data_IF_556876463839
#
_entry.id   IF_556876463839
#
_cell.length_a   1.000
_cell.length_b   1.000
_cell.length_c   1.000
_cell.angle_alpha   90.00
_cell.angle_beta   90.00
_cell.angle_gamma   90.00
#
_symmetry.space_group_name_H-M   'P 1'
#
loop_
_entity.id
_entity.type
_entity.pdbx_description
1 polymer ?
#
# COMPACT_ATOMS: atom_id res chain seq x y z
N UNK A 1 -39.83 1.52 4.33
CA UNK A 1 -38.70 2.47 4.37
C UNK A 1 -37.35 1.95 4.14
N UNK A 2 -36.62 2.35 3.32
CA UNK A 2 -35.79 2.03 3.41
C UNK A 2 -34.23 2.42 4.15
N UNK A 3 -33.71 1.29 4.33
CA UNK A 3 -32.78 1.79 6.03
C UNK A 3 -31.17 2.15 5.30
N UNK A 4 -31.23 3.25 5.56
CA UNK A 4 -30.33 4.10 5.16
C UNK A 4 -29.12 3.43 5.76
N UNK A 5 -28.02 3.02 4.96
CA UNK A 5 -26.64 2.29 5.79
C UNK A 5 -25.69 3.66 5.98
N UNK A 6 -26.07 3.39 7.28
CA UNK A 6 -24.57 4.58 8.00
C UNK A 6 -23.42 3.92 7.99
N UNK A 7 -22.43 4.58 7.64
CA UNK A 7 -21.15 3.95 7.93
C UNK A 7 -20.39 4.57 8.87
N UNK A 8 -19.55 4.32 10.20
CA UNK A 8 -19.05 4.82 10.99
C UNK A 8 -17.69 4.16 10.55
N UNK A 9 -16.99 5.38 10.65
CA UNK A 9 -15.26 5.01 10.11
C UNK A 9 -14.14 4.95 11.34
N UNK A 10 -14.79 5.01 12.50
CA UNK A 10 -14.26 5.58 14.02
C UNK A 10 -14.90 3.97 14.45
N UNK A 11 -15.93 3.46 13.74
CA UNK A 11 -15.98 2.07 15.07
C UNK A 11 -14.95 1.44 15.31
N UNK A 12 -14.03 1.33 15.05
CA UNK A 12 -12.97 0.10 15.34
C UNK A 12 -11.87 0.84 16.58
N UNK A 13 -11.97 2.36 16.50
CA UNK A 13 -11.11 2.99 17.15
C UNK A 13 -11.52 3.21 18.86
N UNK A 14 -10.01 3.00 19.46
CA UNK A 14 -10.23 3.70 20.81
C UNK A 14 -11.01 5.10 20.96
N UNK A 15 -11.72 5.37 22.48
CA UNK A 15 -12.83 6.63 22.57
C UNK A 15 -11.33 7.50 22.11
N UNK A 16 -10.31 7.55 23.11
CA UNK A 16 -9.59 8.45 23.15
C UNK A 16 -9.03 8.78 21.76
N UNK A 17 -8.26 7.84 20.90
CA UNK A 17 -7.82 7.77 19.84
C UNK A 17 -8.70 8.61 19.12
N UNK A 18 -10.54 8.17 18.53
CA UNK A 18 -11.31 8.53 18.05
C UNK A 18 -11.10 10.25 18.43
N UNK A 19 -11.51 10.72 19.68
CA UNK A 19 -11.43 12.08 19.94
C UNK A 19 -10.48 12.89 19.09
N UNK A 20 -8.96 12.38 19.19
CA UNK A 20 -8.37 12.86 18.74
C UNK A 20 -8.01 12.75 17.41
N UNK A 21 -8.19 12.06 16.42
CA UNK A 21 -7.97 11.80 14.89
C UNK A 21 -9.45 12.64 14.56
N UNK A 22 -10.98 12.58 15.34
CA UNK A 22 -11.34 13.83 14.67
C UNK A 22 -11.39 15.18 14.89
N UNK A 23 -9.91 15.83 15.57
CA UNK A 23 -9.34 17.21 15.49
C UNK A 23 -8.89 17.47 14.61
N UNK A 24 -8.17 16.43 13.98
CA UNK A 24 -7.63 16.78 12.29
C UNK A 24 -8.70 16.98 11.11
N UNK A 25 -10.07 16.23 11.53
CA UNK A 25 -10.64 16.03 9.69
C UNK A 25 -12.01 17.40 9.89
N UNK A 26 -11.66 18.12 9.28
CA UNK A 26 -12.65 19.78 9.24
C UNK A 26 -14.15 18.86 9.10
N UNK A 27 -14.80 19.47 10.00
CA UNK A 27 -16.14 19.13 9.79
C UNK A 27 -16.96 19.61 8.33
N UNK A 28 -16.21 20.63 7.64
CA UNK A 28 -17.02 20.47 6.20
C UNK A 28 -16.56 19.57 4.97
N UNK A 29 -17.42 19.32 4.47
CA UNK A 29 -17.57 18.54 2.84
C UNK A 29 -16.44 18.67 2.38
N UNK A 30 -15.93 18.18 1.66
CA UNK A 30 -14.54 18.44 0.83
C UNK A 30 -14.93 18.56 -0.67
N UNK A 31 -14.22 19.89 -0.68
CA UNK A 31 -14.68 20.18 -1.48
C UNK A 31 -14.22 20.52 -3.31
N UNK A 32 -12.65 19.53 -3.06
CA UNK A 32 -11.84 19.72 -4.18
C UNK A 32 -12.46 18.41 -4.69
N UNK A 33 -11.59 18.33 -6.00
CA UNK A 33 -11.74 17.69 -7.26
C UNK A 33 -11.35 15.95 -6.52
N UNK A 34 -12.41 15.31 -6.91
CA UNK A 34 -12.05 13.70 -6.49
C UNK A 34 -11.25 13.51 -8.20
N UNK A 35 -9.89 12.81 -7.35
CA UNK A 35 -8.99 12.83 -8.48
C UNK A 35 -9.55 11.07 -8.44
N UNK A 36 -10.25 10.45 -8.84
CA UNK A 36 -10.87 9.55 -9.63
C UNK A 36 -10.66 9.49 -11.10
N UNK A 37 -9.56 8.28 -11.36
CA UNK A 37 -9.86 8.01 -12.96
C UNK A 37 -10.50 6.27 -12.98
N UNK A 38 -11.29 6.03 -14.15
CA UNK A 38 -11.68 4.81 -14.13
C UNK A 38 -11.11 3.98 -15.59
N UNK A 39 -11.26 2.88 -14.87
CA UNK A 39 -10.66 1.94 -15.55
C UNK A 39 -11.17 2.38 -17.27
N UNK A 40 -9.73 1.98 -18.15
CA UNK A 40 -10.13 2.48 -19.75
C UNK A 40 -10.17 1.10 -20.29
N UNK A 41 -9.86 -0.54 -19.91
CA UNK A 41 -10.17 -1.67 -20.15
C UNK A 41 -11.17 -2.49 -19.03
N UNK A 42 -11.29 -3.56 -19.53
CA UNK A 42 -11.41 -4.59 -18.96
C UNK A 42 -10.55 -4.98 -18.01
N UNK A 43 -10.81 -5.87 -16.45
CA UNK A 43 -9.40 -6.36 -15.98
C UNK A 43 -8.81 -6.86 -16.20
N UNK A 44 -9.21 -8.53 -17.51
CA UNK A 44 -8.70 -9.20 -18.34
C UNK A 44 -8.10 -8.64 -19.29
N UNK A 45 -8.10 -7.14 -19.51
CA UNK A 45 -6.83 -6.51 -20.20
C UNK A 45 -5.95 -6.18 -19.69
N UNK A 46 -5.66 -5.45 -18.73
CA UNK A 46 -5.18 -4.85 -18.12
C UNK A 46 -4.10 -4.80 -17.34
N UNK A 47 -2.94 -4.46 -17.62
CA UNK A 47 -1.82 -4.93 -16.53
C UNK A 47 -1.74 -3.90 -15.31
N UNK A 48 -1.31 -5.19 -14.00
CA UNK A 48 -1.67 -4.44 -12.76
C UNK A 48 -0.56 -4.78 -12.23
N UNK A 49 0.15 -3.73 -11.53
CA UNK A 49 1.24 -3.58 -10.08
C UNK A 49 0.55 -3.97 -8.36
N UNK A 50 1.08 -4.55 -8.00
CA UNK A 50 0.71 -4.25 -6.52
C UNK A 50 2.03 -3.64 -5.92
N UNK A 51 1.24 -3.05 -5.07
CA UNK A 51 1.68 -1.98 -4.41
C UNK A 51 1.09 -2.12 -2.49
N UNK A 52 2.01 -2.51 -1.89
CA UNK A 52 1.91 -2.27 -0.22
C UNK A 52 2.43 -1.41 0.61
N UNK A 53 1.57 -1.02 1.68
CA UNK A 53 2.51 -0.08 2.91
C UNK A 53 2.72 -0.83 3.74
N UNK A 54 3.23 -2.27 3.88
CA UNK A 54 3.70 -3.20 5.22
C UNK A 54 4.80 -3.23 5.16
N UNK A 55 5.70 -2.13 4.71
CA UNK A 55 7.32 -2.32 4.93
C UNK A 55 7.99 -3.07 4.67
N UNK A 56 7.57 -3.97 3.83
CA UNK A 56 8.23 -5.17 3.16
C UNK A 56 9.59 -4.86 2.59
N UNK A 57 10.91 -5.14 2.55
CA UNK A 57 12.01 -5.20 2.15
C UNK A 57 12.51 -6.45 1.25
N UNK A 58 13.32 -6.63 0.25
CA UNK A 58 14.32 -7.61 0.17
C UNK A 58 15.06 -7.79 1.31
N UNK A 59 15.48 -9.11 1.53
CA UNK A 59 16.87 -9.34 2.43
C UNK A 59 17.76 -8.69 2.13
N UNK A 60 18.40 -8.35 0.95
CA UNK A 60 19.71 -7.26 -0.19
C UNK A 60 18.90 -6.17 0.04
N UNK A 61 17.87 -5.26 0.47
CA UNK A 61 17.68 -4.76 0.47
C UNK A 61 18.42 -3.83 1.87
N UNK A 62 18.43 -2.41 1.87
CA UNK A 62 18.51 -1.76 3.07
C UNK A 62 17.01 -1.74 3.73
N UNK A 63 16.96 -2.10 5.17
CA UNK A 63 15.62 -2.30 6.05
C UNK A 63 14.92 -0.52 6.25
N UNK A 64 13.74 -0.85 6.08
CA UNK A 64 12.92 0.18 6.87
C UNK A 64 13.74 0.79 8.10
N UNK A 65 13.73 2.39 7.97
CA UNK A 65 14.36 2.56 9.14
C UNK A 65 13.90 3.27 10.51
N UNK A 66 12.58 1.99 11.32
CA UNK A 66 12.16 2.16 12.23
C UNK A 66 12.95 2.65 13.64
N UNK A 67 14.62 2.79 13.68
CA UNK A 67 15.18 3.18 14.83
C UNK A 67 14.63 4.53 15.02
N UNK A 68 14.79 5.16 13.91
CA UNK A 68 14.49 7.02 13.48
C UNK A 68 12.74 6.99 14.57
N UNK A 69 12.17 6.24 13.51
CA UNK A 69 10.49 6.41 14.41
C UNK A 69 10.91 6.03 15.40
N UNK A 70 11.32 5.24 16.56
CA UNK A 70 11.33 5.22 17.92
C UNK A 70 12.03 6.34 18.50
N UNK A 71 12.36 6.77 18.11
CA UNK A 71 13.30 8.71 18.26
C UNK A 71 12.48 9.84 18.17
N UNK A 72 11.69 9.66 16.74
CA UNK A 72 10.95 10.71 16.08
C UNK A 72 9.34 9.90 15.69
N UNK A 73 9.00 10.25 17.05
CA UNK A 73 7.58 9.67 16.58
C UNK A 73 6.68 9.79 15.88
N UNK A 74 6.42 10.98 15.01
CA UNK A 74 5.77 11.19 13.97
C UNK A 74 6.82 11.02 12.34
N UNK A 75 8.01 10.87 12.70
CA UNK A 75 8.88 10.71 11.27
C UNK A 75 8.71 9.09 10.88
N UNK A 76 7.70 8.90 9.78
CA UNK A 76 8.36 7.62 8.98
C UNK A 76 9.12 7.48 7.49
N UNK A 77 9.70 6.35 7.61
CA UNK A 77 10.93 6.59 6.09
C UNK A 77 10.03 6.84 5.03
N UNK A 78 10.39 7.47 4.30
CA UNK A 78 9.83 7.81 2.80
C UNK A 78 10.47 6.56 1.90
N UNK A 79 11.54 6.18 1.82
CA UNK A 79 11.83 5.31 0.92
C UNK A 79 11.06 3.96 0.39
N UNK A 80 11.00 3.84 -0.87
CA UNK A 80 10.23 2.20 -0.90
C UNK A 80 11.70 1.30 -1.53
N UNK A 81 10.93 -0.21 -1.62
CA UNK A 81 11.54 -0.91 -2.20
C UNK A 81 11.02 -1.63 -3.38
N UNK A 82 11.73 -2.35 -4.32
CA UNK A 82 10.39 -2.89 -5.24
C UNK A 82 10.91 -4.62 -5.44
N UNK A 83 10.05 -4.90 -5.24
CA UNK A 83 10.07 -6.53 -4.66
C UNK A 83 9.62 -7.29 -6.17
N UNK A 84 10.60 -8.04 -6.94
CA UNK A 84 10.57 -8.70 -8.18
C UNK A 84 9.31 -9.39 -8.17
N UNK A 85 8.96 -9.99 -9.14
CA UNK A 85 7.57 -11.21 -9.41
C UNK A 85 8.32 -12.25 -8.60
N UNK A 86 7.50 -13.18 -7.97
CA UNK A 86 8.32 -14.37 -7.29
C UNK A 86 8.74 -14.66 -6.70
N UNK A 87 9.12 -13.25 -5.95
CA UNK A 87 9.52 -13.22 -4.54
C UNK A 87 8.31 -13.63 -3.94
N UNK A 88 9.31 -14.69 -2.83
CA UNK A 88 8.35 -15.32 -1.69
C UNK A 88 8.98 -15.18 -0.35
N UNK A 89 8.33 -15.10 0.85
CA UNK A 89 8.19 -15.37 1.85
C UNK A 89 10.05 -15.30 2.72
N UNK A 90 10.81 -15.83 1.78
CA UNK A 90 12.07 -16.75 2.45
C UNK A 90 12.71 -15.60 2.35
N UNK A 91 12.80 -14.30 0.96
CA UNK A 91 13.52 -13.71 0.27
C UNK A 91 13.42 -12.17 0.93
N UNK A 92 12.21 -12.09 2.03
CA UNK A 92 12.00 -10.89 2.39
C UNK A 92 12.30 -10.67 3.93
N UNK A 93 12.61 -9.21 4.42
CA UNK A 93 12.19 -8.89 5.58
C UNK A 93 10.84 -7.89 5.57
N UNK A 94 10.08 -7.36 7.12
CA UNK A 94 9.14 -6.57 7.06
C UNK A 94 9.67 -6.10 8.38
N UNK A 95 10.15 -4.91 8.28
CA UNK A 95 10.30 -3.44 8.96
C UNK A 95 8.85 -2.22 9.12
N UNK A 96 8.00 -2.84 9.71
CA UNK A 96 6.84 -1.71 10.64
C UNK A 96 6.09 -2.15 11.52
N UNK A 97 6.28 -0.54 12.34
CA UNK A 97 5.95 -1.11 14.23
C UNK A 97 4.97 -1.20 14.33
N UNK A 98 3.63 -0.38 13.27
CA UNK A 98 2.20 -0.73 13.79
C UNK A 98 1.07 -1.62 13.42
N UNK A 99 2.22 -3.06 13.11
CA UNK A 99 1.57 -4.15 11.99
C UNK A 99 2.19 -5.46 12.98
N UNK A 100 1.45 -6.64 12.93
CA UNK A 100 1.83 -7.93 13.16
C UNK A 100 2.64 -8.09 11.92
N UNK A 101 3.93 -8.29 12.02
CA UNK A 101 4.92 -8.75 10.90
C UNK A 101 4.97 -10.43 10.49
N UNK A 102 4.79 -10.83 11.68
CA UNK A 102 4.59 -12.51 11.53
C UNK A 102 3.80 -13.36 10.41
N UNK A 103 2.34 -12.87 10.34
CA UNK A 103 2.02 -13.51 9.09
C UNK A 103 2.30 -12.88 7.57
N UNK A 104 2.81 -11.85 7.42
CA UNK A 104 3.70 -11.70 6.55
C UNK A 104 4.76 -12.16 6.07
N UNK A 105 5.49 -12.76 7.16
CA UNK A 105 6.86 -13.66 7.33
C UNK A 105 6.34 -15.22 6.95
N UNK A 106 5.16 -15.73 7.46
CA UNK A 106 4.38 -17.23 7.23
C UNK A 106 4.19 -17.19 5.86
N UNK A 107 3.55 -15.96 5.48
CA UNK A 107 3.09 -16.20 3.95
C UNK A 107 2.72 -14.62 3.36
N UNK A 108 3.85 -14.31 2.66
CA UNK A 108 3.35 -13.09 1.73
C UNK A 108 2.57 -12.39 1.28
N UNK A 109 1.57 -13.66 0.61
CA UNK A 109 0.57 -13.28 0.43
C UNK A 109 -0.49 -12.97 1.24
N UNK A 110 -0.34 -12.93 2.08
CA UNK A 110 -1.70 -12.01 3.18
C UNK A 110 -1.91 -10.27 2.89
N UNK A 111 -0.37 -10.28 2.56
CA UNK A 111 -0.46 -8.72 2.36
C UNK A 111 0.08 -8.41 1.10
N UNK A 112 0.64 -8.91 0.55
CA UNK A 112 1.02 -8.42 -0.79
C UNK A 112 1.07 -9.70 -1.93
N UNK A 113 0.14 -10.32 -2.42
CA UNK A 113 -0.38 -11.45 -3.17
C UNK A 113 0.23 -11.61 -4.40
N UNK A 114 1.36 -12.35 -4.80
CA UNK A 114 2.51 -11.72 -5.32
C UNK A 114 1.98 -13.25 -6.50
N UNK A 115 2.09 -14.60 -5.79
CA UNK A 115 1.63 -15.96 -6.40
C UNK A 115 -0.12 -15.99 -6.72
N UNK A 116 -0.81 -15.46 -6.37
CA UNK A 116 -2.20 -15.34 -5.68
C UNK A 116 -2.96 -14.03 -7.47
N UNK A 117 -2.22 -13.17 -7.43
CA UNK A 117 -2.44 -12.29 -8.78
C UNK A 117 -1.50 -13.10 -9.77
N UNK A 118 -0.60 -13.92 -9.60
CA UNK A 118 -0.10 -15.06 -10.67
C UNK A 118 -0.88 -15.93 -11.31
N UNK A 119 -1.46 -16.48 -10.77
CA UNK A 119 -2.91 -17.49 -10.86
C UNK A 119 -3.85 -16.92 -11.91
N UNK A 120 -3.95 -15.84 -10.89
CA UNK A 120 -5.04 -14.92 -11.66
C UNK A 120 -4.96 -14.83 -12.98
N UNK A 121 -3.47 -13.74 -13.49
CA UNK A 121 -2.77 -13.97 -14.67
C UNK A 121 -2.99 -15.08 -15.89
N UNK A 122 -3.01 -16.19 -15.18
CA UNK A 122 -3.15 -17.92 -16.10
C UNK A 122 -4.43 -17.91 -15.87
N UNK A 123 -5.24 -17.50 -14.88
CA UNK A 123 -6.87 -18.08 -15.25
C UNK A 123 -7.36 -16.71 -16.14
N UNK A 124 -6.72 -15.76 -16.57
CA UNK A 124 -7.19 -14.65 -17.43
C UNK A 124 -8.49 -13.62 -16.57
N UNK A 125 -7.93 -13.71 -15.89
CA UNK A 125 -9.04 -12.72 -14.46
C UNK A 125 -8.67 -11.87 -14.55
N UNK A 126 -6.97 -11.71 -14.76
CA UNK A 126 -6.02 -10.25 -15.09
C UNK A 126 -5.38 -10.47 -16.93
N UNK A 127 -5.56 -9.34 -17.48
CA UNK A 127 -4.59 -9.36 -18.22
C UNK A 127 -3.12 -9.45 -18.50
N UNK A 128 -2.44 -8.86 -17.31
CA UNK A 128 -1.09 -8.90 -16.78
C UNK A 128 -0.70 -8.72 -15.20
N UNK A 129 -0.28 -9.55 -14.66
CA UNK A 129 0.88 -9.08 -13.49
C UNK A 129 2.22 -8.64 -13.79
N UNK A 130 2.62 -7.06 -13.76
CA UNK A 130 3.61 -6.40 -13.44
C UNK A 130 4.98 -6.94 -12.95
N UNK A 131 6.21 -7.15 -14.22
CA UNK A 131 7.51 -7.56 -13.06
C UNK A 131 8.05 -7.15 -11.87
N UNK A 132 7.47 -5.96 -11.84
CA UNK A 132 7.72 -5.35 -10.19
C UNK A 132 6.13 -4.51 -9.67
N UNK A 133 6.28 -5.47 -8.13
CA UNK A 133 5.70 -5.05 -6.92
C UNK A 133 6.47 -4.27 -6.15
N UNK A 134 5.56 -3.16 -5.28
CA UNK A 134 6.48 -1.98 -4.86
C UNK A 134 6.15 -2.20 -3.44
N UNK A 135 6.84 -1.55 -2.40
CA UNK A 135 6.49 -1.98 -0.98
C UNK A 135 6.94 -0.50 -0.33
N UNK A 136 6.39 0.41 0.29
CA UNK A 136 6.72 1.21 1.30
C UNK A 136 6.58 1.23 2.84
N UNK A 137 6.98 1.99 3.67
CA UNK A 137 6.72 2.46 4.98
C UNK A 137 4.86 2.77 5.22
N UNK A 138 4.04 2.41 5.74
CA UNK A 138 2.98 2.93 5.89
C UNK A 138 2.29 4.51 6.53
N UNK A 139 3.29 4.49 7.81
CA UNK A 139 3.51 5.90 8.39
C UNK A 139 3.98 6.82 7.82
N UNK A 140 3.39 8.59 7.33
CA UNK A 140 3.74 8.88 6.49
C UNK A 140 2.53 10.46 7.28
N UNK A 141 3.17 10.36 8.41
CA UNK A 141 2.53 11.53 9.11
C UNK A 141 2.88 13.22 8.32
N UNK A 142 1.54 13.33 7.81
CA UNK A 142 1.93 15.17 7.12
C UNK A 142 3.17 14.94 6.26
N UNK A 143 3.60 14.20 5.58
CA UNK A 143 5.17 14.27 5.13
C UNK A 143 4.29 14.34 3.49
N UNK A 144 4.78 15.60 2.75
CA UNK A 144 4.60 15.71 1.42
C UNK A 144 6.08 15.06 1.11
N UNK A 145 7.15 14.74 1.47
CA UNK A 145 8.51 14.53 0.85
C UNK A 145 8.29 12.86 0.20
N UNK A 146 7.50 12.05 0.94
CA UNK A 146 6.87 10.87 0.47
C UNK A 146 6.37 10.68 -0.72
N UNK A 147 5.39 11.96 -1.09
CA UNK A 147 5.42 11.75 -2.63
C UNK A 147 6.63 11.80 -3.97
N UNK A 148 7.44 12.74 -3.58
CA UNK A 148 8.70 13.22 -4.37
C UNK A 148 9.34 11.55 -4.60
N UNK A 149 9.88 11.01 -2.91
CA UNK A 149 10.54 10.11 -2.96
C UNK A 149 10.29 8.81 -2.86
N UNK A 150 9.41 8.58 -2.93
CA UNK A 150 8.63 7.04 -3.28
C UNK A 150 7.53 7.28 -4.76
N UNK A 151 6.69 7.73 -4.64
CA UNK A 151 5.45 7.80 -5.26
C UNK A 151 5.73 8.29 -6.55
N UNK A 152 6.66 9.01 -7.17
CA UNK A 152 7.06 10.17 -8.46
C UNK A 152 7.52 8.81 -8.87
N UNK A 153 9.24 7.97 -8.14
CA UNK A 153 9.70 7.40 -8.90
C UNK A 153 9.08 5.71 -9.23
N UNK A 154 8.22 5.63 -8.31
CA UNK A 154 7.10 4.05 -8.37
C UNK A 154 6.07 4.44 -9.60
N UNK A 155 5.97 5.35 -9.63
CA UNK A 155 4.72 6.18 -11.08
C UNK A 155 5.47 5.98 -12.24
N UNK A 156 6.49 6.49 -12.03
CA UNK A 156 7.60 6.83 -13.16
C UNK A 156 8.17 5.63 -14.11
N UNK A 157 8.16 4.52 -13.19
CA UNK A 157 8.79 2.82 -13.57
C UNK A 157 7.47 2.51 -13.60
N UNK A 158 6.43 2.08 -13.31
CA UNK A 158 5.19 1.79 -13.27
C UNK A 158 4.54 1.80 -15.13
N UNK A 159 4.99 3.58 -15.61
CA UNK A 159 4.69 3.61 -17.03
C UNK A 159 5.73 3.16 -17.97
N UNK A 160 6.64 2.65 -17.49
CA UNK A 160 7.63 1.69 -18.18
C UNK A 160 7.29 0.41 -18.31
N UNK A 161 6.30 -0.40 -17.59
CA UNK A 161 6.31 -1.63 -17.51
C UNK A 161 4.82 -1.57 -17.81
N UNK A 162 4.21 -0.53 -18.58
CA UNK A 162 2.94 -0.07 -18.91
C UNK A 162 1.80 -0.55 -17.73
N UNK A 163 2.02 -0.07 -16.52
CA UNK A 163 1.32 -0.63 -15.65
C UNK A 163 -0.36 0.35 -15.62
N UNK A 164 -1.56 0.00 -15.98
CA UNK A 164 -2.56 0.46 -16.01
C UNK A 164 -3.36 0.63 -14.92
N UNK A 165 -3.31 -0.05 -14.16
CA UNK A 165 -3.87 -0.17 -12.63
C UNK A 165 -2.80 -0.58 -11.37
N UNK A 166 -3.50 -0.18 -10.13
CA UNK A 166 -2.95 -0.86 -9.28
C UNK A 166 -3.66 -1.56 -7.84
N UNK A 167 -3.23 -2.47 -7.79
CA UNK A 167 -3.84 -3.01 -6.04
C UNK A 167 -3.33 -2.77 -5.07
N UNK A 168 -3.18 -1.77 -4.61
CA UNK A 168 -3.18 -1.32 -2.96
C UNK A 168 -3.70 -1.72 -1.68
N UNK A 169 -2.72 -2.52 -1.52
CA UNK A 169 -2.99 -3.30 -0.11
C UNK A 169 -2.39 -2.74 0.98
N UNK A 170 -3.19 -1.86 1.75
CA UNK A 170 -2.68 -0.75 2.87
C UNK A 170 -2.54 -2.11 4.15
N UNK A 171 -1.56 -1.60 4.87
CA UNK A 171 -1.21 -2.70 6.38
C UNK A 171 -1.66 -1.72 7.46
#
# INVERSE_FOLDING_TARGET
MEQVKSVDGFKFLPPGLKAWVKTFIPDEDFKGTIPWTPMLKPLNQTTLALVTSAGISLKTDPPFDMEREKQEPIWGDRSYRKIPRGTTEKGIDVNHLHINTNLVKQDINVILPLARMAEFEQEGIIGRLAPTAYSFYGFQWQNTDFLKEAIEPISKHMKTEKVEAVLLTPA
#
